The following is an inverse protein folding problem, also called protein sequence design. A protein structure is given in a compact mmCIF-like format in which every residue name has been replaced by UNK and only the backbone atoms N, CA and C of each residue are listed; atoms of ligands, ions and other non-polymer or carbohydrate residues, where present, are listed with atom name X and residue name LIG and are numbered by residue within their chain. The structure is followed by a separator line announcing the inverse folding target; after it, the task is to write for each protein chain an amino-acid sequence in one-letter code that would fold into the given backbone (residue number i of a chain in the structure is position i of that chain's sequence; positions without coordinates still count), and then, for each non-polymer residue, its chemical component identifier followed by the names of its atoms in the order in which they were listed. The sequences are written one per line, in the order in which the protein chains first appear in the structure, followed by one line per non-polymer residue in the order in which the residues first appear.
data_IF_472760996944
#
_entry.id   IF_472760996944
#
_cell.length_a   1.000
_cell.length_b   1.000
_cell.length_c   1.000
_cell.angle_alpha   90.00
_cell.angle_beta   90.00
_cell.angle_gamma   90.00
#
_symmetry.space_group_name_H-M   'P 1'
#
loop_
_entity.id
_entity.type
_entity.pdbx_description
1 polymer ?
#
# COMPACT_ATOMS: atom_id res chain seq x y z
N UNK A 1 16.03 8.33 -10.91
CA UNK A 1 14.80 8.85 -10.22
C UNK A 1 14.02 7.41 -10.84
N UNK A 2 13.49 6.78 -9.62
CA UNK A 2 11.93 5.82 -10.94
C UNK A 2 10.63 6.54 -10.66
N UNK A 3 10.31 6.22 -11.45
CA UNK A 3 8.39 7.19 -11.99
C UNK A 3 7.39 5.76 -11.56
N UNK A 4 8.02 5.07 -10.90
CA UNK A 4 6.38 3.95 -10.59
C UNK A 4 6.96 3.36 -8.94
N UNK A 5 6.10 3.48 -7.91
CA UNK A 5 6.59 3.05 -6.73
C UNK A 5 5.74 1.93 -6.40
N UNK A 6 6.63 1.21 -5.55
CA UNK A 6 5.01 0.26 -4.66
C UNK A 6 5.46 0.74 -3.59
N UNK A 7 4.26 0.36 -2.50
CA UNK A 7 3.97 0.95 -1.23
C UNK A 7 3.13 0.10 -0.35
N UNK A 8 3.56 -0.55 0.46
CA UNK A 8 3.28 -1.14 1.73
C UNK A 8 2.46 -0.94 2.95
N UNK A 9 1.73 -1.23 2.82
CA UNK A 9 1.34 -1.29 4.76
C UNK A 9 0.40 -2.18 5.09
N UNK A 10 0.06 -2.24 6.23
CA UNK A 10 -0.99 -3.43 7.24
C UNK A 10 -1.82 -3.01 7.17
N UNK A 11 -2.58 -4.08 7.71
CA UNK A 11 -3.56 -3.95 8.65
C UNK A 11 -4.32 -5.23 9.39
N UNK A 12 -4.75 -5.29 10.39
CA UNK A 12 -4.99 -6.17 11.70
C UNK A 12 -6.18 -7.03 11.30
N UNK A 13 -7.09 -7.17 10.21
CA UNK A 13 -8.04 -7.63 9.82
C UNK A 13 -8.20 -7.61 7.94
N UNK A 14 -8.63 -8.79 7.09
CA UNK A 14 -8.91 -9.09 5.82
C UNK A 14 -9.59 -8.26 5.45
N UNK A 15 -10.79 -7.77 6.24
CA UNK A 15 -12.36 -6.94 5.95
C UNK A 15 -11.53 -5.90 5.92
N UNK A 16 -10.98 -5.02 6.57
CA UNK A 16 -10.11 -3.66 6.86
C UNK A 16 -9.03 -4.10 5.39
N UNK A 17 -8.13 -4.61 5.19
CA UNK A 17 -7.52 -4.59 3.93
C UNK A 17 -8.33 -4.47 3.02
N UNK A 18 -9.50 -5.45 2.37
CA UNK A 18 -10.25 -5.60 1.89
C UNK A 18 -10.79 -3.92 1.78
N UNK A 19 -11.39 -3.10 2.11
CA UNK A 19 -12.06 -1.96 2.17
C UNK A 19 -10.91 -1.08 2.32
N UNK A 20 -9.91 -0.87 2.14
CA UNK A 20 -8.68 -0.04 2.25
C UNK A 20 -8.60 -0.33 0.83
N UNK A 21 -8.53 -1.29 0.57
CA UNK A 21 -7.81 -1.62 -1.63
C UNK A 21 -8.52 -1.07 -2.13
N UNK A 22 -9.97 -1.37 -2.15
CA UNK A 22 -10.74 -1.10 -3.17
C UNK A 22 -10.71 0.45 -2.60
N UNK A 23 -11.00 1.54 -1.71
CA UNK A 23 -11.02 2.26 -1.32
C UNK A 23 -9.45 2.98 -2.64
N UNK A 24 -8.43 2.57 -2.56
CA UNK A 24 -7.23 2.96 -3.11
C UNK A 24 -7.34 3.04 -4.57
N UNK A 25 -7.91 2.18 -4.68
CA UNK A 25 -8.12 1.78 -6.30
C UNK A 25 -9.55 2.85 -6.60
N UNK A 26 -9.76 2.88 -6.12
CA UNK A 26 -11.48 3.93 -6.11
C UNK A 26 -11.06 5.05 -6.17
N UNK A 27 -9.96 5.67 -5.70
CA UNK A 27 -9.86 7.01 -5.54
C UNK A 27 -8.05 7.30 -6.67
N UNK A 28 -7.90 6.33 -7.51
CA UNK A 28 -6.72 6.34 -7.91
C UNK A 28 -5.23 6.82 -7.99
N UNK A 29 -5.15 6.52 -6.33
CA UNK A 29 -4.60 6.63 -5.88
C UNK A 29 -2.95 5.38 -5.73
N UNK A 30 -3.55 4.63 -6.16
CA UNK A 30 -3.01 3.12 -6.78
C UNK A 30 -3.82 2.25 -7.63
N UNK A 31 -2.58 1.69 -8.57
CA UNK A 31 -3.71 1.12 -9.69
C UNK A 31 -3.76 -0.49 -9.34
N UNK A 32 -3.26 -1.16 -8.73
CA UNK A 32 -3.14 -2.61 -8.52
C UNK A 32 -2.61 -2.49 -6.74
N UNK A 33 -3.96 -3.08 -6.06
CA UNK A 33 -3.50 -3.76 -4.41
C UNK A 33 -3.26 -5.07 -4.66
N UNK A 34 -2.69 -5.60 -3.81
CA UNK A 34 -2.50 -7.17 -3.85
C UNK A 34 -1.98 -7.23 -2.14
N UNK A 35 -2.98 -8.39 -1.67
CA UNK A 35 -3.35 -8.11 -0.71
C UNK A 35 -2.87 -10.19 0.00
N UNK A 36 -2.14 -9.78 0.82
CA UNK A 36 -1.58 -11.68 1.50
C UNK A 36 -1.81 -11.05 2.99
N UNK A 37 -2.10 -12.35 3.40
CA UNK A 37 -1.91 -12.48 5.16
C UNK A 37 -0.52 -12.78 5.31
N UNK A 38 0.21 -12.22 5.96
CA UNK A 38 1.50 -12.56 6.86
C UNK A 38 1.13 -12.45 8.25
N UNK A 39 2.67 -13.03 9.09
CA UNK A 39 2.33 -12.92 10.49
C UNK A 39 4.27 -12.17 10.65
N UNK A 40 3.37 -11.04 11.61
CA UNK A 40 4.15 -9.99 12.37
C UNK A 40 4.94 -10.07 13.31
N UNK A 41 5.86 -9.71 13.41
CA UNK A 41 6.53 -9.71 14.88
C UNK A 41 7.22 -8.71 14.92
N UNK A 42 6.94 -7.59 15.73
CA UNK A 42 7.28 -6.27 16.56
C UNK A 42 7.41 -6.23 17.82
N UNK A 43 8.00 -4.95 18.06
CA UNK A 43 7.93 -4.55 19.36
C UNK A 43 6.83 -3.40 19.71
N UNK A 44 6.10 -3.82 20.72
CA UNK A 44 5.04 -3.17 20.94
C UNK A 44 4.38 -2.74 22.54
N UNK A 45 4.47 -1.80 23.02
CA UNK A 45 4.09 -1.83 24.73
C UNK A 45 5.40 -2.38 25.09
N UNK A 46 6.84 -2.64 24.84
CA UNK A 46 7.89 -2.86 25.90
C UNK A 46 7.58 -4.48 26.05
N UNK A 47 6.81 -5.10 24.72
CA UNK A 47 6.91 -6.64 24.58
C UNK A 47 6.95 -6.89 23.17
N UNK A 48 7.69 -8.13 22.70
CA UNK A 48 7.10 -8.67 21.32
C UNK A 48 6.19 -8.98 20.98
N UNK A 49 5.84 -8.41 20.18
CA UNK A 49 4.13 -8.85 20.14
C UNK A 49 4.21 -10.08 18.22
N UNK A 50 3.51 -11.11 18.82
CA UNK A 50 2.85 -12.06 17.40
C UNK A 50 1.87 -12.59 16.82
N UNK A 51 1.38 -11.16 15.75
CA UNK A 51 0.39 -11.33 15.36
C UNK A 51 -0.08 -11.73 13.52
N UNK A 52 -1.21 -12.28 13.72
CA UNK A 52 -1.60 -12.23 12.15
C UNK A 52 -1.79 -10.70 11.95
N UNK A 53 -1.18 -10.46 10.29
CA UNK A 53 -1.58 -9.15 9.63
C UNK A 53 -1.91 -9.35 8.42
N UNK A 54 -2.68 -8.54 7.43
CA UNK A 54 -2.96 -8.25 6.35
C UNK A 54 -2.38 -7.27 5.51
N UNK A 55 -1.13 -7.73 4.54
CA UNK A 55 -0.16 -6.64 4.08
C UNK A 55 -0.86 -6.53 2.83
N UNK A 56 -0.93 -5.08 2.50
CA UNK A 56 -1.18 -4.50 0.94
C UNK A 56 0.01 -3.82 0.56
N UNK A 57 0.34 -4.27 -1.37
CA UNK A 57 1.03 -3.97 -1.52
C UNK A 57 0.31 -3.11 -3.06
N UNK A 58 0.55 -2.12 -2.81
CA UNK A 58 0.17 -0.95 -3.68
C UNK A 58 1.22 -0.89 -4.95
N UNK A 59 0.71 -1.05 -6.32
CA UNK A 59 1.74 -0.09 -6.97
C UNK A 59 1.10 0.92 -7.95
N UNK A 60 2.19 1.99 -7.88
CA UNK A 60 1.30 3.08 -8.30
C UNK A 60 2.44 4.18 -9.03
N UNK A 61 2.09 5.11 -9.49
CA UNK A 61 3.28 6.08 -10.02
C UNK A 61 3.68 6.93 -9.10
N UNK A 62 5.21 7.65 -8.93
CA UNK A 62 5.73 8.08 -8.18
C UNK A 62 4.90 9.59 -7.93
N UNK A 63 4.38 9.86 -9.26
CA UNK A 63 3.65 11.67 -8.79
C UNK A 63 2.65 11.54 -7.63
N UNK A 64 1.73 9.73 -7.86
CA UNK A 64 1.01 9.50 -6.38
C UNK A 64 0.96 9.47 -5.51
N UNK A 65 2.46 9.72 -5.23
CA UNK A 65 3.10 8.93 -3.90
C UNK A 65 2.21 9.37 -2.97
N UNK A 66 2.53 10.75 -2.29
CA UNK A 66 2.02 11.38 -1.24
C UNK A 66 0.59 11.25 -1.29
N UNK A 67 -0.31 11.69 -2.51
CA UNK A 67 -1.92 11.40 -2.03
C UNK A 67 -1.90 10.12 -1.43
N UNK A 68 -1.26 9.29 -2.00
CA UNK A 68 -1.55 7.20 -1.60
C UNK A 68 -1.00 7.65 0.03
N UNK A 69 -0.27 8.03 -0.12
CA UNK A 69 0.51 7.63 1.72
C UNK A 69 -0.64 8.73 2.47
N UNK A 70 -1.51 9.98 2.25
CA UNK A 70 -2.22 10.53 2.88
C UNK A 70 -3.81 9.77 3.20
N UNK A 71 -3.88 8.99 1.73
CA UNK A 71 -5.20 8.16 1.83
C UNK A 71 -5.09 7.00 2.83
N UNK A 72 -4.23 6.17 2.77
CA UNK A 72 -3.89 5.25 3.37
C UNK A 72 -3.81 6.06 5.27
N UNK A 73 -3.39 7.15 5.68
CA UNK A 73 -2.92 7.49 6.75
C UNK A 73 -4.72 7.77 7.25
N UNK A 74 -5.32 8.28 6.39
CA UNK A 74 -7.25 9.04 6.45
C UNK A 74 -7.95 8.15 6.75
N UNK A 75 -7.56 7.06 6.06
CA UNK A 75 -8.88 5.78 6.25
C UNK A 75 -7.85 4.72 6.89
N UNK A 76 -7.07 3.87 7.99
CA UNK A 76 -6.63 3.42 8.54
C UNK A 76 -6.81 3.36 9.99
N UNK A 77 -7.17 2.34 10.73
CA UNK A 77 -7.45 1.99 12.33
C UNK A 77 -5.92 2.06 13.05
N UNK A 78 -5.14 2.04 12.65
CA UNK A 78 -4.22 2.06 13.33
C UNK A 78 -3.41 4.06 13.79
N UNK A 79 -3.07 3.99 14.40
CA UNK A 79 -2.76 5.44 14.75
C UNK A 79 -1.35 5.85 13.92
N UNK A 80 -0.59 5.05 13.91
CA UNK A 80 0.39 5.29 13.21
C UNK A 80 0.95 3.42 12.41
N UNK A 81 0.34 3.87 11.20
CA UNK A 81 0.45 2.76 10.32
C UNK A 81 1.63 2.88 9.84
N UNK A 82 2.24 1.26 9.30
CA UNK A 82 3.20 1.01 8.55
C UNK A 82 2.94 1.65 7.15
N UNK A 83 3.86 2.98 6.74
CA UNK A 83 3.93 3.03 5.16
C UNK A 83 4.98 3.19 4.61
N UNK A 84 5.31 2.16 3.62
CA UNK A 84 6.28 2.57 3.16
C UNK A 84 6.58 2.40 1.64
N UNK A 85 7.44 3.13 0.90
CA UNK A 85 7.49 2.75 -0.49
C UNK A 85 8.76 2.45 -1.05
N UNK A 86 8.37 1.40 -1.94
CA UNK A 86 10.22 1.36 -2.73
C UNK A 86 10.14 1.67 -4.51
N UNK A 87 11.08 2.46 -4.52
CA UNK A 87 11.13 2.40 -6.18
C UNK A 87 11.12 0.71 -6.74
N UNK A 88 10.22 0.96 -8.05
CA UNK A 88 9.77 0.48 -8.67
C UNK A 88 11.08 0.23 -9.87
N UNK A 89 12.43 -0.07 -10.32
CA UNK A 89 13.48 0.30 -11.02
C UNK A 89 13.80 -0.28 -12.78
N UNK A 90 12.34 -1.43 -12.29
CA UNK A 90 12.31 -1.55 -14.13
C UNK A 90 10.82 -2.93 -13.94
N UNK A 91 10.61 -3.31 -15.69
CA UNK A 91 9.45 -4.13 -15.18
C UNK A 91 8.97 -4.13 -16.50
N UNK A 92 7.59 -4.82 -17.22
CA UNK A 92 7.19 -4.89 -18.13
C UNK A 92 6.58 -3.78 -18.78
N UNK A 93 6.61 -3.20 -19.64
CA UNK A 93 6.59 -1.26 -20.19
C UNK A 93 5.16 -1.11 -19.97
N UNK A 94 4.58 -2.38 -20.74
CA UNK A 94 2.77 -2.18 -20.96
C UNK A 94 1.90 -1.87 -19.44
N UNK A 95 2.72 -2.84 -18.61
CA UNK A 95 2.28 -2.69 -17.22
C UNK A 95 2.58 -1.34 -16.58
N UNK A 96 3.80 -0.96 -16.72
CA UNK A 96 3.75 0.20 -16.05
C UNK A 96 3.51 1.00 -16.51
N UNK A 97 3.58 1.41 -17.91
CA UNK A 97 2.23 2.06 -18.63
C UNK A 97 0.51 2.40 -18.13
N UNK A 98 0.33 0.83 -17.91
CA UNK A 98 -1.12 0.50 -17.35
C UNK A 98 -1.16 1.69 -15.70
N UNK A 99 -0.21 1.20 -15.13
CA UNK A 99 -0.23 1.70 -13.87
C UNK A 99 0.05 3.53 -14.05
N UNK A 100 0.67 3.94 -15.12
CA UNK A 100 0.66 5.14 -14.81
C UNK A 100 -1.09 6.30 -15.13
N UNK A 101 -1.33 5.49 -16.32
CA UNK A 101 -2.92 5.72 -16.89
C UNK A 101 -3.85 5.53 -15.57
N UNK A 102 -3.72 3.89 -14.86
CA UNK A 102 -4.96 3.98 -14.43
C UNK A 102 -4.85 4.99 -12.84
N UNK A 103 -3.90 5.80 -12.62
CA UNK A 103 -3.50 6.70 -11.30
C UNK A 103 -3.58 8.30 -11.85
N UNK A 104 -3.78 8.51 -13.26
CA UNK A 104 -3.77 10.08 -13.67
C UNK A 104 -5.08 10.23 -12.89
N UNK A 105 -5.05 11.76 -12.58
CA UNK A 105 -6.16 12.48 -11.90
C UNK A 105 -7.39 12.62 -13.06
#
# INVERSE_FOLDING_TARGET
MADHVQVVTTTDSEQAAAELARSIVDARVGACVQVAQIRSFYRWDDAVQDDPEWQLQVKTSAERLEALIEHIRANHSYDVPEVIATPIIGGNRGYLTWVESETMQ
#
